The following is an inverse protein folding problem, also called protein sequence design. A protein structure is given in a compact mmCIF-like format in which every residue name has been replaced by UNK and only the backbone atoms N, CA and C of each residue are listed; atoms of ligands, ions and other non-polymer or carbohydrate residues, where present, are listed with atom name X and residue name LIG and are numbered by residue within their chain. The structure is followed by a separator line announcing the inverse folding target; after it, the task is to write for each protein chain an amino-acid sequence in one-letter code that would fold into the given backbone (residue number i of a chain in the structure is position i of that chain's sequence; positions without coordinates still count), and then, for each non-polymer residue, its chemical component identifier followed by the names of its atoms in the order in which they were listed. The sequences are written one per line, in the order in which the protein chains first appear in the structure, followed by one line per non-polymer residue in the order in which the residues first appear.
data_IF_181890691170
#
_entry.id   IF_181890691170
#
_cell.length_a   1.000
_cell.length_b   1.000
_cell.length_c   1.000
_cell.angle_alpha   90.00
_cell.angle_beta   90.00
_cell.angle_gamma   90.00
#
_symmetry.space_group_name_H-M   'P 1'
#
loop_
_entity.id
_entity.type
_entity.pdbx_description
1 polymer ?
#
# COMPACT_ATOMS: atom_id res chain seq x y z
N UNK A 1 57.79 83.06 35.21
CA UNK A 1 57.09 84.08 35.11
C UNK A 1 55.63 83.91 34.36
N UNK A 2 54.50 83.52 35.16
CA UNK A 2 53.93 84.26 35.66
C UNK A 2 53.82 85.72 34.96
N UNK A 3 51.95 85.72 35.09
CA UNK A 3 51.37 86.88 34.83
C UNK A 3 50.70 87.10 33.29
N UNK A 4 49.18 87.06 33.43
CA UNK A 4 48.15 87.66 34.22
C UNK A 4 47.00 87.80 33.38
N UNK A 5 45.71 87.30 33.63
CA UNK A 5 44.30 87.77 33.67
C UNK A 5 43.81 88.51 32.85
N UNK A 6 43.09 88.58 32.09
CA UNK A 6 41.49 88.97 32.98
C UNK A 6 40.30 88.39 31.78
N UNK A 7 39.20 88.97 31.98
CA UNK A 7 38.08 88.60 33.63
C UNK A 7 36.75 88.45 33.11
N UNK A 8 36.02 88.34 33.50
CA UNK A 8 34.26 88.24 34.33
C UNK A 8 33.04 89.00 33.55
N UNK A 9 31.96 88.70 33.84
CA UNK A 9 30.74 87.94 34.01
C UNK A 9 29.39 88.15 33.32
N UNK A 10 28.36 86.95 34.09
CA UNK A 10 26.90 87.31 34.18
C UNK A 10 26.45 86.15 34.33
N UNK A 11 25.54 86.31 35.50
CA UNK A 11 24.23 85.81 36.41
C UNK A 11 23.40 85.34 35.28
N UNK A 12 22.67 84.54 35.40
CA UNK A 12 21.56 84.16 36.08
C UNK A 12 20.31 83.05 36.22
N UNK A 13 19.84 82.85 37.13
CA UNK A 13 19.21 81.68 38.14
C UNK A 13 18.38 81.66 37.68
N UNK A 14 17.60 80.36 37.71
CA UNK A 14 16.05 79.59 37.87
C UNK A 14 15.32 80.16 36.96
N UNK A 15 14.54 78.66 37.09
CA UNK A 15 13.30 78.98 36.16
C UNK A 15 12.51 77.46 35.67
N UNK A 16 12.02 76.76 36.66
CA UNK A 16 11.37 75.50 36.14
C UNK A 16 10.31 75.58 34.68
N UNK A 17 10.20 74.77 34.01
CA UNK A 17 8.82 74.26 33.77
C UNK A 17 9.00 72.91 32.57
N UNK A 18 8.35 72.03 33.36
CA UNK A 18 8.58 70.53 32.65
C UNK A 18 7.35 70.91 31.46
N UNK A 19 7.67 69.86 30.25
CA UNK A 19 6.68 69.98 29.18
C UNK A 19 7.42 68.20 28.50
N UNK A 20 6.84 67.55 28.93
CA UNK A 20 7.13 66.11 28.29
C UNK A 20 6.23 66.10 26.82
N UNK A 21 7.25 66.02 25.47
CA UNK A 21 6.78 65.42 24.26
C UNK A 21 7.68 64.19 23.67
N UNK A 22 7.33 63.45 23.43
CA UNK A 22 7.85 62.00 23.33
C UNK A 22 8.98 61.92 21.83
N UNK A 23 10.24 61.25 22.01
CA UNK A 23 10.94 60.89 21.44
C UNK A 23 10.47 59.72 19.99
N UNK A 24 11.15 60.16 18.77
CA UNK A 24 9.94 59.35 17.66
C UNK A 24 11.60 58.53 17.95
N UNK A 25 11.03 56.70 18.14
CA UNK A 25 11.55 55.71 17.57
C UNK A 25 10.54 55.04 16.90
N UNK A 26 10.51 55.31 15.75
CA UNK A 26 9.58 54.38 14.63
C UNK A 26 10.44 53.24 14.75
N UNK A 27 10.35 52.32 15.50
CA UNK A 27 10.71 51.06 15.29
C UNK A 27 10.22 50.33 14.07
N UNK A 28 10.40 50.32 12.62
CA UNK A 28 9.90 49.36 11.86
C UNK A 28 10.37 47.82 12.35
N UNK A 29 9.09 47.46 12.97
CA UNK A 29 8.95 45.74 12.94
C UNK A 29 8.46 45.39 11.93
N UNK A 30 9.50 44.90 10.87
CA UNK A 30 9.11 44.11 9.79
C UNK A 30 8.48 43.01 10.58
N UNK A 31 7.08 42.38 10.51
CA UNK A 31 6.50 41.69 10.48
C UNK A 31 7.29 40.53 9.81
N UNK A 32 7.90 39.82 10.04
CA UNK A 32 8.31 38.65 9.07
C UNK A 32 7.11 37.64 9.65
N UNK A 33 5.99 37.63 8.52
CA UNK A 33 4.98 36.48 8.19
C UNK A 33 5.92 35.88 7.55
N UNK A 34 6.05 34.93 8.85
CA UNK A 34 6.62 33.47 8.03
C UNK A 34 5.34 32.66 7.30
N UNK A 35 5.44 32.36 6.03
CA UNK A 35 4.46 31.73 5.41
C UNK A 35 5.23 30.56 6.16
N UNK A 36 4.49 29.87 7.00
CA UNK A 36 4.44 28.26 7.21
C UNK A 36 3.48 28.18 6.04
N UNK A 37 3.97 27.34 5.44
CA UNK A 37 3.14 26.26 4.37
C UNK A 37 2.62 25.26 5.17
N UNK A 38 1.41 24.59 4.79
CA UNK A 38 1.02 24.04 5.83
C UNK A 38 1.45 22.53 5.37
N UNK A 39 2.35 22.15 6.73
CA UNK A 39 2.85 20.76 6.68
C UNK A 39 1.80 20.09 6.05
N UNK A 40 2.44 19.26 5.03
CA UNK A 40 1.21 18.34 4.47
C UNK A 40 1.10 17.21 5.05
N UNK A 41 0.11 17.05 5.69
CA UNK A 41 0.09 16.08 6.94
C UNK A 41 0.17 14.46 5.95
N UNK A 42 1.22 13.46 7.05
CA UNK A 42 1.30 12.34 6.34
C UNK A 42 0.07 11.43 6.14
N UNK A 43 -0.12 10.57 5.19
CA UNK A 43 -1.59 10.03 4.38
C UNK A 43 -0.64 8.79 4.54
N UNK A 44 -1.54 7.34 4.72
CA UNK A 44 -1.71 6.14 4.20
C UNK A 44 -3.15 6.21 2.86
N UNK A 45 -2.16 5.93 2.22
CA UNK A 45 -2.58 5.66 0.90
C UNK A 45 -3.99 4.61 1.00
N UNK A 46 -4.22 3.64 0.98
CA UNK A 46 -4.43 2.01 1.68
C UNK A 46 -4.69 1.97 0.05
N UNK A 47 -6.02 1.14 -0.66
CA UNK A 47 -6.01 0.90 -1.70
C UNK A 47 -5.98 1.76 -2.75
N UNK A 48 -5.62 1.37 -4.27
CA UNK A 48 -5.24 2.18 -5.46
C UNK A 48 -6.05 1.40 -6.29
N UNK A 49 -5.97 0.42 -6.83
CA UNK A 49 -6.31 0.00 -7.79
C UNK A 49 -6.94 -1.15 -7.66
N UNK A 50 -7.97 -1.62 -8.03
CA UNK A 50 -9.02 -2.80 -7.86
C UNK A 50 -9.29 -3.25 -9.35
N UNK A 51 -9.58 -4.54 -9.48
CA UNK A 51 -10.06 -5.71 -10.40
C UNK A 51 -11.02 -6.10 -9.98
N UNK A 52 -11.93 -6.59 -10.63
CA UNK A 52 -13.20 -7.82 -10.51
C UNK A 52 -12.58 -8.71 -11.66
N UNK A 53 -12.65 -10.07 -10.83
CA UNK A 53 -12.34 -11.29 -11.83
C UNK A 53 -13.63 -12.80 -11.87
N UNK A 54 -13.68 -13.37 -12.75
CA UNK A 54 -14.43 -14.61 -13.05
C UNK A 54 -13.89 -15.60 -13.79
N UNK A 55 -15.06 -16.52 -13.68
CA UNK A 55 -14.69 -17.65 -13.89
C UNK A 55 -15.69 -17.90 -15.37
N UNK A 56 -15.81 -18.23 -16.42
CA UNK A 56 -17.33 -18.88 -17.06
C UNK A 56 -16.97 -20.36 -17.23
N UNK A 57 -17.81 -20.91 -16.86
CA UNK A 57 -18.39 -22.14 -16.90
C UNK A 57 -18.25 -23.09 -15.87
N UNK A 58 -17.70 -22.53 -14.72
CA UNK A 58 -17.05 -23.18 -13.45
C UNK A 58 -18.22 -23.59 -13.02
N UNK A 59 -17.63 -24.97 -12.64
CA UNK A 59 -18.22 -26.16 -12.08
C UNK A 59 -19.74 -25.60 -10.79
N UNK A 60 -20.65 -26.06 -10.58
CA UNK A 60 -22.05 -25.51 -9.38
C UNK A 60 -21.69 -25.56 -8.15
N UNK A 61 -20.23 -26.46 -7.76
CA UNK A 61 -19.69 -26.88 -6.58
C UNK A 61 -18.40 -25.70 -6.02
N UNK A 62 -18.17 -25.24 -7.41
CA UNK A 62 -17.07 -24.26 -7.09
C UNK A 62 -15.57 -24.62 -7.30
N UNK A 63 -14.72 -23.73 -7.11
CA UNK A 63 -13.37 -23.80 -8.12
C UNK A 63 -12.48 -24.61 -7.13
N UNK A 64 -11.64 -25.56 -7.53
CA UNK A 64 -10.46 -26.49 -6.23
C UNK A 64 -9.43 -25.85 -6.51
N UNK A 65 -9.07 -24.93 -7.59
CA UNK A 65 -7.52 -24.18 -7.94
C UNK A 65 -8.19 -22.98 -8.05
N UNK A 66 -7.10 -21.84 -7.80
CA UNK A 66 -7.12 -20.86 -8.66
C UNK A 66 -5.56 -20.62 -9.10
N UNK A 67 -5.45 -20.06 -10.39
CA UNK A 67 -4.40 -19.73 -10.32
C UNK A 67 -4.23 -18.15 -10.96
N UNK A 68 -2.96 -16.92 -10.68
CA UNK A 68 -3.14 -15.88 -11.29
C UNK A 68 -1.79 -15.50 -11.19
N UNK A 69 -1.61 -15.36 -12.66
CA UNK A 69 -0.23 -15.17 -13.11
C UNK A 69 -0.06 -13.41 -12.95
N UNK A 70 1.15 -13.14 -12.69
CA UNK A 70 1.42 -11.92 -11.86
C UNK A 70 2.84 -11.49 -12.52
N UNK A 71 3.26 -10.50 -13.28
CA UNK A 71 4.29 -9.60 -13.30
C UNK A 71 5.16 -8.46 -12.96
N UNK A 72 5.79 -7.88 -12.31
CA UNK A 72 5.62 -7.16 -10.92
C UNK A 72 6.96 -6.41 -12.33
N UNK A 73 6.43 -5.37 -13.07
CA UNK A 73 7.01 -4.67 -13.84
C UNK A 73 8.22 -3.79 -13.27
N UNK A 74 7.93 -2.84 -12.21
CA UNK A 74 8.61 -1.81 -11.57
C UNK A 74 8.24 -1.98 -10.08
N UNK A 75 9.01 -1.41 -8.78
CA UNK A 75 8.89 -1.62 -8.00
C UNK A 75 9.81 -0.23 -7.14
N UNK A 76 9.32 -0.21 -6.10
CA UNK A 76 10.33 0.87 -5.08
C UNK A 76 10.84 -0.42 -4.97
N UNK A 77 12.16 -0.29 -4.36
CA UNK A 77 13.33 -0.95 -3.14
C UNK A 77 12.98 -0.53 -1.49
N UNK A 78 11.70 -1.00 -1.57
CA UNK A 78 11.02 -0.54 0.11
C UNK A 78 9.98 -1.37 -0.06
N UNK A 79 9.37 -1.97 1.23
CA UNK A 79 7.99 -1.91 1.54
C UNK A 79 6.89 -0.90 1.15
N UNK A 80 5.48 -1.24 1.00
CA UNK A 80 4.38 -0.25 0.61
C UNK A 80 3.48 -1.11 -0.04
N UNK A 81 3.74 -1.36 -1.15
CA UNK A 81 3.05 -1.87 -2.10
C UNK A 81 2.35 -3.64 -1.73
N UNK A 82 1.16 -3.90 -2.46
CA UNK A 82 0.52 -4.97 -2.11
C UNK A 82 -0.21 -4.79 -3.26
N UNK A 83 0.26 -6.24 -4.31
CA UNK A 83 -0.47 -6.69 -5.06
C UNK A 83 -1.18 -7.92 -4.98
N UNK A 84 -2.29 -8.07 -4.63
CA UNK A 84 -3.00 -9.23 -4.40
C UNK A 84 -4.24 -9.45 -5.27
N UNK A 85 -4.71 -10.76 -5.75
CA UNK A 85 -5.87 -11.29 -5.83
C UNK A 85 -6.89 -12.24 -4.40
N UNK A 86 -7.60 -11.25 -4.30
CA UNK A 86 -8.88 -11.84 -3.08
C UNK A 86 -9.69 -12.87 -4.33
N UNK A 87 -10.01 -14.06 -3.24
CA UNK A 87 -10.89 -14.87 -3.31
C UNK A 87 -12.07 -14.59 -2.44
N UNK A 88 -12.65 -15.90 -2.50
CA UNK A 88 -14.34 -16.02 -1.61
C UNK A 88 -13.92 -17.96 -1.62
N UNK A 89 -14.66 -18.52 -0.43
CA UNK A 89 -14.78 -19.70 0.03
C UNK A 89 -16.38 -19.91 -0.37
N UNK A 90 -16.64 -21.12 -0.89
CA UNK A 90 -18.33 -21.17 -1.24
C UNK A 90 -19.75 -20.50 0.47
N UNK A 91 -18.71 -20.80 1.64
CA UNK A 91 -18.97 -20.26 3.02
C UNK A 91 -18.86 -18.50 3.20
N UNK A 92 -18.66 -17.97 1.68
CA UNK A 92 -18.37 -16.46 1.76
C UNK A 92 -17.10 -15.92 2.77
N UNK A 93 -16.73 -16.95 3.12
CA UNK A 93 -15.21 -16.67 3.65
C UNK A 93 -14.01 -16.04 2.53
N UNK A 94 -13.75 -14.80 2.41
CA UNK A 94 -12.38 -14.33 1.69
C UNK A 94 -11.34 -14.60 2.83
N UNK A 95 -10.37 -14.72 1.44
CA UNK A 95 -9.23 -14.44 2.00
C UNK A 95 -7.92 -14.21 0.76
N UNK A 96 -6.82 -13.88 0.72
CA UNK A 96 -6.28 -13.19 -0.85
C UNK A 96 -4.91 -14.38 -0.86
N UNK A 97 -4.34 -14.01 -2.12
CA UNK A 97 -2.82 -14.33 -2.50
C UNK A 97 -1.94 -13.20 -3.12
N UNK A 98 -1.05 -12.85 -2.56
CA UNK A 98 -0.57 -12.05 -3.41
C UNK A 98 1.17 -11.68 -2.92
N UNK A 99 1.91 -10.68 -3.83
CA UNK A 99 3.17 -10.28 -3.34
C UNK A 99 3.30 -8.55 -2.96
N UNK A 100 4.41 -8.60 -2.22
CA UNK A 100 4.92 -7.21 -1.43
C UNK A 100 6.36 -7.47 -2.04
N UNK A 101 7.08 -6.18 -2.56
CA UNK A 101 7.80 -5.58 -2.81
C UNK A 101 8.62 -5.57 -1.67
N UNK A 102 9.74 -5.83 -1.18
CA UNK A 102 10.62 -5.13 -0.09
C UNK A 102 11.95 -4.97 -0.84
N UNK A 103 12.87 -4.36 0.42
CA UNK A 103 13.98 -4.13 0.82
C UNK A 103 15.06 -5.89 0.04
N UNK A 104 15.48 -5.75 -0.54
CA UNK A 104 16.42 -6.70 -1.16
C UNK A 104 15.66 -7.99 -1.42
N UNK A 105 14.65 -8.51 -1.49
CA UNK A 105 13.68 -9.39 -2.10
C UNK A 105 12.28 -9.11 -1.39
N UNK A 106 11.51 -9.64 -2.30
CA UNK A 106 10.20 -9.82 -2.16
C UNK A 106 9.46 -10.44 -0.95
N UNK A 107 8.14 -10.90 -0.55
CA UNK A 107 7.46 -10.95 -0.16
C UNK A 107 6.15 -11.88 -0.63
N UNK A 108 5.74 -12.85 -0.56
CA UNK A 108 4.39 -13.70 -0.84
C UNK A 108 3.55 -14.04 0.27
N UNK A 109 2.33 -13.89 0.18
CA UNK A 109 1.14 -13.77 1.65
C UNK A 109 0.47 -14.70 1.06
N UNK A 110 -0.19 -15.73 1.84
CA UNK A 110 -1.46 -16.46 1.37
C UNK A 110 -2.47 -16.01 2.78
N UNK A 111 -3.64 -15.21 2.73
CA UNK A 111 -4.14 -15.16 4.39
C UNK A 111 -5.82 -15.24 3.83
N UNK A 112 -6.59 -15.89 4.87
CA UNK A 112 -7.86 -15.90 5.25
C UNK A 112 -8.29 -15.20 5.86
N UNK A 113 -9.27 -14.60 6.21
CA UNK A 113 -10.27 -13.58 7.16
C UNK A 113 -11.35 -14.32 7.90
N UNK A 114 -11.33 -14.25 8.95
CA UNK A 114 -12.61 -14.61 9.93
C UNK A 114 -12.06 -15.65 11.11
N UNK A 115 -13.12 -16.28 11.77
CA UNK A 115 -13.17 -17.44 13.09
C UNK A 115 -13.15 -18.42 12.57
N UNK A 116 -12.55 -19.53 13.18
CA UNK A 116 -12.81 -21.07 12.74
C UNK A 116 -11.55 -21.62 11.64
N UNK A 117 -10.37 -20.66 11.59
CA UNK A 117 -9.38 -20.81 11.16
C UNK A 117 -8.21 -21.74 11.92
N UNK A 118 -7.59 -21.84 11.16
CA UNK A 118 -5.93 -22.57 11.80
C UNK A 118 -5.17 -23.17 10.91
N UNK A 119 -3.63 -23.01 10.92
CA UNK A 119 -2.99 -23.86 10.83
C UNK A 119 -1.72 -24.07 11.03
N UNK A 120 -1.20 -24.86 10.80
CA UNK A 120 0.23 -26.08 11.29
C UNK A 120 1.31 -25.72 10.49
N UNK A 121 1.40 -24.62 9.58
CA UNK A 121 2.13 -24.46 8.68
C UNK A 121 3.34 -23.32 9.89
N UNK A 122 4.66 -23.61 9.54
CA UNK A 122 5.55 -22.46 10.14
C UNK A 122 5.58 -21.21 10.42
N UNK A 123 5.51 -20.62 8.85
CA UNK A 123 5.23 -19.34 8.63
C UNK A 123 4.03 -18.70 8.60
N UNK A 124 2.92 -19.36 9.25
CA UNK A 124 1.77 -18.96 9.66
C UNK A 124 1.45 -18.59 10.93
N UNK A 125 0.89 -17.76 10.87
CA UNK A 125 0.28 -17.55 12.50
C UNK A 125 -1.44 -16.77 12.34
N UNK A 126 -1.99 -16.67 13.54
CA UNK A 126 -3.44 -16.10 13.93
C UNK A 126 -3.84 -14.79 13.73
N UNK A 127 -4.49 -14.24 13.12
CA UNK A 127 -4.62 -13.30 12.35
C UNK A 127 -4.46 -12.82 11.21
N UNK A 128 -5.33 -11.85 10.58
CA UNK A 128 -5.28 -11.21 9.23
C UNK A 128 -5.51 -9.77 9.48
N UNK A 129 -4.27 -9.15 8.94
CA UNK A 129 -5.00 -7.70 9.11
C UNK A 129 -5.30 -6.79 10.19
N UNK A 130 -4.41 -7.41 11.02
CA UNK A 130 -5.01 -7.10 12.53
C UNK A 130 -6.31 -7.38 13.41
N UNK A 131 -6.72 -8.48 12.21
CA UNK A 131 -8.49 -8.85 13.11
C UNK A 131 -8.19 -10.80 12.84
N UNK A 132 -9.08 -11.01 12.52
CA UNK A 132 -9.43 -12.48 12.91
C UNK A 132 -9.44 -13.10 11.39
N UNK A 133 -8.58 -14.27 11.95
CA UNK A 133 -7.78 -14.95 10.39
C UNK A 133 -6.91 -15.73 10.90
N UNK A 134 -6.26 -16.33 9.32
CA UNK A 134 -4.63 -16.96 9.81
C UNK A 134 -4.34 -16.30 8.36
N UNK A 135 -2.75 -15.76 8.52
CA UNK A 135 -1.94 -15.14 7.25
C UNK A 135 -0.78 -16.33 7.65
N UNK A 136 -0.15 -16.50 5.95
CA UNK A 136 0.55 -16.88 5.59
C UNK A 136 2.03 -16.00 5.24
N UNK A 137 3.24 -15.97 5.47
CA UNK A 137 4.57 -15.30 5.01
C UNK A 137 5.74 -16.17 4.91
N UNK A 138 5.84 -15.66 3.73
CA UNK A 138 7.44 -16.18 3.30
C UNK A 138 7.98 -14.74 2.34
N UNK A 139 9.55 -15.11 2.77
CA UNK A 139 10.29 -13.64 2.00
C UNK A 139 10.65 -14.83 0.38
N UNK A 140 10.01 -13.92 -0.43
CA UNK A 140 10.27 -14.75 -2.02
C UNK A 140 10.78 -13.81 -3.21
N UNK A 141 12.33 -14.24 -3.09
CA UNK A 141 12.92 -13.17 -4.02
C UNK A 141 12.78 -13.15 -5.83
N UNK A 142 11.49 -12.70 -6.01
CA UNK A 142 11.17 -12.74 -7.19
C UNK A 142 12.30 -11.76 -8.16
N UNK A 143 12.26 -11.96 -9.09
CA UNK A 143 12.82 -11.09 -10.13
C UNK A 143 11.78 -10.33 -10.78
N UNK A 144 12.01 -8.65 -10.94
CA UNK A 144 11.31 -8.05 -11.47
C UNK A 144 11.61 -8.65 -13.28
N UNK A 145 10.16 -8.27 -14.18
CA UNK A 145 9.85 -8.74 -15.25
C UNK A 145 9.92 -9.96 -15.71
N UNK A 146 10.30 -10.94 -14.24
CA UNK A 146 9.41 -11.93 -14.94
C UNK A 146 8.37 -12.39 -14.18
N UNK A 147 7.64 -14.00 -14.71
CA UNK A 147 6.71 -14.05 -14.71
C UNK A 147 6.00 -15.76 -13.45
N UNK A 148 5.57 -15.05 -12.69
CA UNK A 148 5.29 -15.89 -11.56
C UNK A 148 3.03 -16.51 -11.61
N UNK A 149 3.26 -17.28 -10.62
CA UNK A 149 1.57 -17.94 -10.58
C UNK A 149 1.86 -17.69 -9.44
N UNK A 150 0.35 -17.16 -8.63
CA UNK A 150 -0.32 -17.13 -7.66
C UNK A 150 -1.08 -17.73 -7.67
N UNK A 151 -1.16 -19.45 -6.88
CA UNK A 151 -1.67 -20.09 -6.43
C UNK A 151 -2.27 -20.50 -5.26
N UNK A 152 -3.93 -21.13 -5.38
CA UNK A 152 -4.59 -20.78 -3.86
C UNK A 152 -5.41 -22.30 -4.57
N UNK A 153 -5.02 -24.06 -3.85
CA UNK A 153 -5.15 -24.98 -3.77
C UNK A 153 -6.14 -25.50 -2.91
N UNK A 154 -7.69 -25.84 -3.18
CA UNK A 154 -7.93 -27.37 -1.91
C UNK A 154 -6.97 -28.58 -2.10
N UNK A 155 -6.53 -28.42 -0.76
CA UNK A 155 -5.51 -30.01 -0.80
C UNK A 155 -5.53 -31.23 -0.07
N UNK A 156 -6.79 -30.72 0.68
CA UNK A 156 -7.78 -31.55 1.78
C UNK A 156 -9.50 -31.00 1.85
N UNK A 157 -9.65 -31.77 2.63
CA UNK A 157 -10.91 -31.56 3.57
C UNK A 157 -10.83 -29.87 4.09
N UNK A 158 -11.33 -29.19 3.38
CA UNK A 158 -11.18 -27.81 4.32
C UNK A 158 -9.90 -27.15 4.15
N UNK A 159 -8.82 -27.83 3.65
CA UNK A 159 -7.64 -27.61 3.55
C UNK A 159 -7.02 -27.07 2.85
N UNK A 160 -6.12 -25.61 2.76
CA UNK A 160 -6.29 -24.60 1.21
C UNK A 160 -4.72 -23.98 1.28
N UNK A 161 -4.09 -24.42 0.47
CA UNK A 161 -2.50 -24.06 0.39
C UNK A 161 -2.15 -23.14 -0.87
N UNK A 162 -1.59 -22.40 -0.29
CA UNK A 162 -0.85 -20.87 -1.39
C UNK A 162 0.32 -21.44 -1.89
N UNK A 163 0.70 -21.12 -3.21
CA UNK A 163 2.37 -21.10 -3.46
C UNK A 163 2.40 -19.94 -4.61
N UNK A 164 4.08 -19.82 -4.40
CA UNK A 164 4.53 -18.94 -5.81
C UNK A 164 4.88 -20.38 -6.96
N UNK A 165 4.23 -19.78 -7.96
CA UNK A 165 5.90 -20.64 -9.09
C UNK A 165 6.03 -20.19 -9.82
N UNK A 166 7.56 -20.08 -10.01
CA UNK A 166 8.49 -19.69 -11.23
C UNK A 166 7.85 -20.09 -12.41
N UNK A 167 7.39 -19.55 -13.43
CA UNK A 167 7.11 -20.33 -14.74
C UNK A 167 8.13 -20.32 -15.77
N UNK A 168 9.39 -19.48 -15.29
CA UNK A 168 10.46 -20.10 -16.07
C UNK A 168 11.32 -21.35 -15.54
N UNK A 169 10.79 -21.37 -14.48
CA UNK A 169 11.46 -23.06 -13.84
C UNK A 169 10.52 -23.84 -13.54
N UNK A 170 9.23 -23.47 -13.59
CA UNK A 170 8.29 -24.80 -13.18
C UNK A 170 8.67 -24.99 -11.62
N UNK A 171 9.26 -23.81 -10.91
CA UNK A 171 9.45 -24.28 -9.24
C UNK A 171 8.61 -24.05 -8.81
N UNK A 172 8.05 -24.58 -7.72
CA UNK A 172 6.48 -24.54 -6.56
C UNK A 172 7.67 -24.10 -5.27
N UNK A 173 6.95 -22.90 -4.69
CA UNK A 173 7.13 -22.41 -3.67
C UNK A 173 5.86 -22.83 -2.72
N UNK A 174 5.74 -23.26 -1.62
CA UNK A 174 5.17 -23.27 -0.51
C UNK A 174 5.29 -21.99 0.28
N UNK A 175 3.95 -20.87 0.12
CA UNK A 175 3.39 -20.04 0.83
C UNK A 175 2.95 -20.31 2.36
N UNK A 176 2.53 -21.34 2.20
CA UNK A 176 1.75 -22.11 3.88
C UNK A 176 0.32 -22.42 3.28
N UNK A 177 0.00 -22.88 4.31
CA UNK A 177 -1.42 -23.77 4.34
C UNK A 177 -2.22 -23.38 5.61
N UNK A 178 -3.66 -23.64 5.69
CA UNK A 178 -4.74 -23.22 6.80
C UNK A 178 -5.88 -24.18 5.87
N UNK A 179 -6.78 -24.06 7.51
CA UNK A 179 -7.89 -25.30 7.15
C UNK A 179 -9.05 -23.83 7.89
N UNK A 180 -9.96 -24.30 7.03
CA UNK A 180 -11.44 -23.13 7.55
C UNK A 180 -12.60 -24.33 8.25
N UNK A 181 -13.22 -24.11 9.57
CA UNK A 181 -14.32 -24.93 9.67
C UNK A 181 -15.20 -24.61 8.85
N UNK A 182 -15.92 -25.23 7.96
CA UNK A 182 -16.91 -25.45 7.27
C UNK A 182 -16.80 -24.44 5.87
N UNK A 183 -15.34 -24.59 5.40
CA UNK A 183 -15.46 -24.22 4.34
C UNK A 183 -15.78 -25.01 2.87
N UNK A 184 -15.29 -24.80 1.86
CA UNK A 184 -15.46 -25.15 0.74
C UNK A 184 -14.88 -25.32 -0.18
N UNK A 185 -14.98 -25.04 -1.99
CA UNK A 185 -14.56 -24.97 -3.11
C UNK A 185 -14.27 -23.46 -2.97
N UNK A 186 -13.21 -22.68 -3.97
CA UNK A 186 -13.78 -21.43 -4.21
C UNK A 186 -14.87 -20.81 -4.93
N UNK A 187 -15.34 -19.94 -4.90
CA UNK A 187 -15.85 -19.75 -5.60
C UNK A 187 -15.61 -18.78 -6.81
N UNK A 188 -16.47 -18.72 -8.22
CA UNK A 188 -15.82 -18.38 -9.49
C UNK A 188 -15.72 -17.04 -9.67
N UNK A 189 -15.73 -16.30 -8.88
CA UNK A 189 -15.51 -14.64 -8.81
C UNK A 189 -14.79 -14.02 -7.65
N UNK A 190 -14.13 -13.51 -7.80
CA UNK A 190 -13.77 -12.21 -6.50
C UNK A 190 -13.23 -10.77 -7.25
N UNK A 191 -12.00 -10.17 -6.47
CA UNK A 191 -11.95 -9.02 -6.59
C UNK A 191 -10.23 -8.84 -6.47
N UNK A 192 -9.42 -8.40 -7.44
CA UNK A 192 -7.67 -7.91 -6.93
C UNK A 192 -8.05 -6.63 -7.03
N UNK A 193 -6.52 -6.42 -5.98
CA UNK A 193 -6.37 -4.60 -5.42
C UNK A 193 -4.69 -5.07 -5.41
N UNK A 194 -4.38 -3.56 -5.71
CA UNK A 194 -3.42 -2.96 -5.33
C UNK A 194 -3.38 -1.82 -4.17
N UNK A 195 -2.88 -2.07 -3.51
CA UNK A 195 -2.99 -1.18 -2.58
C UNK A 195 -1.37 -0.74 -2.19
N UNK A 196 -0.93 0.54 -1.35
CA UNK A 196 0.00 1.27 -0.53
C UNK A 196 -0.08 1.11 0.98
N UNK A 197 0.34 0.37 1.49
CA UNK A 197 0.16 0.44 3.00
C UNK A 197 0.83 1.27 4.02
N UNK A 198 2.08 1.68 3.71
CA UNK A 198 2.79 2.76 4.39
C UNK A 198 2.32 3.55 4.37
N UNK A 199 2.63 4.65 5.51
CA UNK A 199 2.70 6.11 5.74
C UNK A 199 3.48 6.59 4.53
N UNK A 200 2.95 7.74 3.92
CA UNK A 200 3.83 8.85 2.62
C UNK A 200 3.31 10.14 3.30
N UNK A 201 4.43 11.16 2.42
CA UNK A 201 4.11 12.29 2.89
C UNK A 201 3.04 13.75 2.70
N UNK A 202 2.58 12.62 1.15
CA UNK A 202 1.46 12.90 0.53
C UNK A 202 1.17 11.82 -0.46
N UNK A 203 -0.41 11.96 -1.01
CA UNK A 203 -0.26 11.21 -2.03
C UNK A 203 0.27 11.30 -3.71
N UNK A 204 1.27 12.40 -4.03
CA UNK A 204 2.30 12.70 -4.99
C UNK A 204 3.19 11.78 -4.18
N UNK A 205 3.45 11.30 -3.39
CA UNK A 205 5.13 10.77 -2.66
C UNK A 205 4.97 9.54 -2.43
N UNK A 206 4.23 8.63 -3.47
CA UNK A 206 3.84 7.53 -3.46
C UNK A 206 4.80 6.64 -4.60
N UNK A 207 5.64 6.04 -4.47
CA UNK A 207 6.63 5.56 -4.99
C UNK A 207 6.33 4.74 -6.21
N UNK A 208 6.67 5.03 -7.44
CA UNK A 208 5.84 4.58 -8.32
C UNK A 208 6.00 2.88 -8.14
N UNK A 209 5.03 1.83 -8.85
CA UNK A 209 5.00 0.40 -8.72
C UNK A 209 4.05 0.41 -9.85
N UNK A 210 4.64 -0.89 -10.52
CA UNK A 210 3.88 -1.20 -11.72
C UNK A 210 3.52 -2.83 -11.21
N UNK A 211 2.46 -3.54 -11.72
CA UNK A 211 2.19 -5.13 -11.96
C UNK A 211 0.84 -4.98 -12.58
N UNK A 212 1.37 -6.84 -13.93
CA UNK A 212 0.51 -7.30 -14.31
C UNK A 212 -0.20 -8.24 -14.05
N UNK A 213 -1.52 -8.43 -13.38
CA UNK A 213 -2.03 -9.16 -13.90
C UNK A 213 -2.45 -10.01 -15.18
N UNK A 214 -1.99 -11.41 -15.26
CA UNK A 214 -2.68 -11.89 -16.47
C UNK A 214 -3.88 -12.81 -16.24
N UNK A 215 -4.63 -13.25 -17.28
CA UNK A 215 -5.97 -13.67 -17.37
C UNK A 215 -5.91 -14.97 -16.36
N UNK A 216 -6.62 -15.35 -15.41
CA UNK A 216 -6.07 -16.05 -14.33
C UNK A 216 -7.13 -17.52 -14.61
N UNK A 217 -6.32 -18.51 -13.39
CA UNK A 217 -6.44 -20.07 -15.04
C UNK A 217 -7.22 -21.36 -13.75
N UNK A 218 -7.89 -21.97 -14.09
CA UNK A 218 -7.97 -23.00 -12.97
C UNK A 218 -7.24 -24.04 -13.75
N UNK A 219 -7.71 -25.55 -13.27
CA UNK A 219 -6.97 -26.68 -13.93
C UNK A 219 -7.78 -26.84 -15.27
N UNK A 220 -7.33 -27.39 -16.29
CA UNK A 220 -7.85 -27.96 -17.80
C UNK A 220 -9.48 -28.53 -17.48
N UNK A 221 -10.30 -27.72 -18.06
CA UNK A 221 -11.95 -28.18 -18.15
C UNK A 221 -12.68 -27.49 -16.78
N UNK A 222 -12.08 -26.87 -15.66
CA UNK A 222 -12.73 -26.07 -14.83
C UNK A 222 -13.07 -24.51 -15.44
N UNK A 223 -13.26 -24.37 -16.71
CA UNK A 223 -13.75 -23.14 -17.12
C UNK A 223 -12.35 -21.93 -17.77
N UNK A 224 -13.36 -21.08 -18.23
CA UNK A 224 -12.19 -19.86 -18.40
C UNK A 224 -12.15 -18.41 -17.54
N UNK A 225 -11.19 -18.27 -16.82
CA UNK A 225 -10.98 -17.08 -16.42
C UNK A 225 -10.79 -15.82 -17.03
N UNK A 226 -11.57 -14.47 -16.17
CA UNK A 226 -10.26 -12.94 -17.05
C UNK A 226 -10.89 -12.47 -16.12
N UNK A 227 -9.94 -10.97 -16.15
CA UNK A 227 -10.07 -9.85 -15.74
C UNK A 227 -10.94 -8.96 -16.40
N UNK A 228 -12.56 -8.80 -15.46
CA UNK A 228 -13.80 -8.39 -16.42
C UNK A 228 -13.69 -6.54 -16.28
N UNK A 229 -13.52 -6.25 -15.17
CA UNK A 229 -13.48 -4.70 -14.81
C UNK A 229 -12.15 -3.95 -14.16
N UNK A 230 -11.92 -3.17 -13.95
CA UNK A 230 -11.00 -2.09 -13.16
C UNK A 230 -10.92 -0.97 -12.69
N UNK A 231 -10.79 -0.69 -11.79
CA UNK A 231 -11.14 0.83 -11.29
C UNK A 231 -10.27 1.42 -10.26
N UNK A 232 -9.72 2.87 -9.98
CA UNK A 232 -9.30 3.43 -8.93
C UNK A 232 -9.83 3.58 -7.56
N UNK A 233 -9.62 4.01 -6.74
CA UNK A 233 -10.47 4.06 -5.41
C UNK A 233 -9.48 4.56 -4.16
N UNK A 234 -9.69 4.22 -2.65
CA UNK A 234 -9.10 4.36 -1.64
C UNK A 234 -8.91 6.32 -1.54
N UNK A 235 -7.94 6.73 -1.09
CA UNK A 235 -7.79 7.80 -0.29
C UNK A 235 -6.87 8.58 -1.21
N UNK A 236 -6.01 7.95 -1.88
CA UNK A 236 -5.16 8.46 -3.17
C UNK A 236 -5.52 8.01 -4.34
N UNK A 237 -6.45 7.84 -4.81
CA UNK A 237 -7.29 6.82 -5.87
C UNK A 237 -6.46 7.88 -6.63
N UNK A 238 -6.40 9.41 -7.32
CA UNK A 238 -5.99 9.82 -8.40
C UNK A 238 -4.27 9.69 -8.50
N UNK A 239 -3.87 9.04 -7.68
CA UNK A 239 -2.05 8.36 -7.77
C UNK A 239 -2.40 6.88 -7.76
N UNK A 240 -3.44 6.40 -8.94
CA UNK A 240 -3.26 5.05 -9.34
C UNK A 240 -4.04 5.14 -11.00
N UNK A 241 -3.37 4.19 -11.66
CA UNK A 241 -4.47 4.10 -12.88
C UNK A 241 -3.96 2.44 -13.51
N UNK A 242 -5.33 1.86 -14.15
CA UNK A 242 -4.58 0.52 -14.82
C UNK A 242 -5.04 0.52 -16.04
N UNK A 243 -5.06 -0.28 -16.58
CA UNK A 243 -5.51 -0.79 -17.98
C UNK A 243 -5.87 -2.50 -18.57
N UNK A 244 -6.96 -2.66 -19.15
CA UNK A 244 -7.42 -4.17 -19.29
C UNK A 244 -6.62 -4.63 -20.58
N UNK A 245 -6.33 -5.25 -20.75
CA UNK A 245 -6.00 -5.97 -22.12
C UNK A 245 -6.81 -6.82 -22.80
N UNK A 246 -6.49 -7.19 -24.13
CA UNK A 246 -7.42 -8.01 -24.62
C UNK A 246 -7.65 -9.54 -24.57
N UNK A 247 -6.26 -10.11 -23.22
CA UNK A 247 -5.51 -10.91 -23.52
C UNK A 247 -7.16 -11.63 -22.11
N UNK A 248 -7.49 -10.31 -21.48
CA UNK A 248 -8.43 -10.68 -20.09
C UNK A 248 -7.46 -10.81 -18.84
N UNK A 249 -6.50 -9.98 -19.30
CA UNK A 249 -5.49 -9.07 -18.08
C UNK A 249 -5.75 -7.82 -17.55
N UNK A 250 -4.90 -7.48 -16.31
CA UNK A 250 -4.95 -5.95 -16.09
C UNK A 250 -3.43 -5.89 -15.68
N UNK A 251 -3.08 -4.29 -16.12
CA UNK A 251 -1.67 -3.87 -15.36
C UNK A 251 -2.59 -2.41 -14.57
N UNK A 252 -1.54 -2.69 -13.53
CA UNK A 252 -2.22 -1.98 -12.51
C UNK A 252 -0.79 -0.70 -12.03
N UNK A 253 -1.19 0.54 -12.03
CA UNK A 253 0.01 1.34 -11.56
C UNK A 253 -0.17 2.01 -10.41
N UNK A 254 0.58 2.53 -9.66
CA UNK A 254 0.80 3.53 -8.87
C UNK A 254 1.76 4.56 -9.06
N UNK A 255 1.14 6.20 -9.06
CA UNK A 255 1.90 6.76 -9.08
C UNK A 255 0.73 8.33 -9.25
#
# INVERSE_FOLDING_TARGET
MIRQSAPTPRRRTAGQVIRRAALACVAVTAFALANAAPASAAVTPGGMVSDNWSFSGAPSGGLTKLAFPITVNSQPDAAGYYWAQQFYLNNNQGGYVGLQPRAGGGAALFSIFGSGTSSTSPNCHSGADGGAGTSCLISYPYTVGDEYELEAIVTGTNTYTGYVVDDSTDVWTTIGSWTVSGGGNFQPSGVGFQEYYDSTSSCSAIPYGQAHFWRPFTNSGQGTGAITSGGTYGTCAAEGSYSLDGSGGITMTGQ
#
